data_IF_122832524850
#
_entry.id   IF_122832524850
#
_cell.length_a   1.000
_cell.length_b   1.000
_cell.length_c   1.000
_cell.angle_alpha   90.00
_cell.angle_beta   90.00
_cell.angle_gamma   90.00
#
_symmetry.space_group_name_H-M   'P 1'
#
loop_
_entity.id
_entity.type
_entity.pdbx_description
1 polymer ?
#
# COMPACT_ATOMS: atom_id res chain seq x y z
N UNK A 1 4.48 -16.43 -15.81
CA UNK A 1 5.28 -16.01 -14.88
C UNK A 1 4.00 -16.96 -14.00
N UNK A 2 4.21 -18.33 -13.24
CA UNK A 2 3.39 -19.01 -12.26
C UNK A 2 3.28 -18.08 -11.28
N UNK A 3 2.02 -17.53 -10.72
CA UNK A 3 2.03 -16.77 -9.62
C UNK A 3 1.72 -17.36 -8.61
N UNK A 4 2.22 -17.15 -7.88
CA UNK A 4 1.99 -17.71 -6.21
C UNK A 4 0.72 -18.22 -5.60
N UNK A 5 0.11 -19.11 -5.92
CA UNK A 5 -1.06 -18.97 -5.68
C UNK A 5 -1.24 -18.84 -3.67
N UNK A 6 -2.07 -17.52 -4.08
CA UNK A 6 -2.13 -17.27 -2.05
C UNK A 6 -2.74 -18.09 -1.48
N UNK A 7 -2.96 -19.02 -0.52
CA UNK A 7 -3.60 -19.59 -0.01
C UNK A 7 -4.81 -18.48 1.12
N UNK A 8 -5.93 -18.68 0.91
CA UNK A 8 -7.12 -17.94 1.31
C UNK A 8 -6.75 -17.83 2.77
N UNK A 9 -6.01 -18.89 3.72
CA UNK A 9 -5.96 -18.79 5.05
C UNK A 9 -4.92 -17.81 5.86
N UNK A 10 -3.90 -17.63 4.76
CA UNK A 10 -2.89 -17.05 5.30
C UNK A 10 -3.24 -15.21 4.65
N UNK A 11 -3.80 -14.66 3.62
CA UNK A 11 -4.68 -13.47 3.30
C UNK A 11 -5.53 -13.20 4.82
N UNK A 12 -6.29 -14.20 5.77
CA UNK A 12 -7.15 -13.68 6.44
C UNK A 12 -6.18 -13.40 7.58
N UNK A 13 -4.94 -14.36 7.71
CA UNK A 13 -4.20 -13.96 9.07
C UNK A 13 -3.56 -12.44 8.68
N UNK A 14 -3.68 -12.19 7.76
CA UNK A 14 -2.32 -11.11 7.21
C UNK A 14 -3.88 -9.81 8.07
N UNK A 15 -4.90 -9.93 7.29
CA UNK A 15 -5.73 -9.28 7.88
C UNK A 15 -6.37 -8.57 9.29
N UNK A 16 -6.12 -10.20 9.65
CA UNK A 16 -5.97 -9.89 11.20
C UNK A 16 -5.36 -9.01 12.20
N UNK A 17 -3.97 -9.27 12.01
CA UNK A 17 -2.97 -8.60 12.29
C UNK A 17 -2.65 -7.40 11.97
N UNK A 18 -3.09 -7.17 10.96
CA UNK A 18 -3.21 -5.78 10.57
C UNK A 18 -4.70 -5.08 11.75
N UNK A 19 -5.81 -5.54 11.50
CA UNK A 19 -6.77 -4.97 12.26
C UNK A 19 -6.02 -4.77 13.54
N UNK A 20 -5.70 -5.91 14.41
CA UNK A 20 -5.42 -5.67 15.83
C UNK A 20 -3.90 -4.52 15.82
N UNK A 21 -3.19 -4.42 15.05
CA UNK A 21 -2.35 -3.49 14.94
C UNK A 21 -2.63 -1.84 14.67
N UNK A 22 -3.77 -2.26 14.07
CA UNK A 22 -4.64 -0.60 13.67
C UNK A 22 -5.13 -0.24 15.08
N UNK A 23 -5.81 -1.06 15.92
CA UNK A 23 -6.57 -1.34 17.42
C UNK A 23 -5.10 -0.83 18.11
N UNK A 24 -4.01 -1.03 17.90
CA UNK A 24 -2.93 -0.88 18.83
C UNK A 24 -2.34 0.58 18.71
N UNK A 25 -2.23 1.32 17.20
CA UNK A 25 -1.91 2.20 16.56
C UNK A 25 -3.00 3.30 16.52
N UNK A 26 -3.99 3.41 17.05
CA UNK A 26 -5.16 3.98 17.64
C UNK A 26 -4.95 4.16 18.93
N UNK A 27 -4.92 3.02 19.82
CA UNK A 27 -4.71 3.29 20.73
C UNK A 27 -3.60 4.29 21.26
N UNK A 28 -2.18 3.82 21.05
CA UNK A 28 -1.20 4.41 21.29
C UNK A 28 -0.77 6.14 20.80
N UNK A 29 -1.97 6.28 19.91
CA UNK A 29 -2.10 7.80 19.12
C UNK A 29 -3.16 8.44 20.28
N UNK A 30 -3.75 8.23 21.28
CA UNK A 30 -4.14 8.44 22.50
C UNK A 30 -3.86 8.83 23.71
N UNK A 31 -2.64 8.32 23.54
CA UNK A 31 -1.32 8.50 24.83
C UNK A 31 0.09 8.91 24.19
N UNK A 32 0.05 9.02 22.97
CA UNK A 32 1.61 9.83 22.55
C UNK A 32 1.16 10.80 21.41
N UNK A 33 2.27 11.71 21.31
CA UNK A 33 2.44 12.72 20.05
C UNK A 33 1.75 12.08 18.95
N UNK A 34 0.86 12.14 17.92
CA UNK A 34 0.13 11.39 16.69
C UNK A 34 1.56 11.90 15.71
N UNK A 35 1.90 13.02 15.62
CA UNK A 35 2.66 13.82 14.72
C UNK A 35 3.94 12.68 14.38
N UNK A 36 5.10 12.25 15.29
CA UNK A 36 6.36 11.29 15.45
C UNK A 36 6.19 10.13 14.41
N UNK A 37 5.00 9.07 15.38
CA UNK A 37 3.70 7.91 14.65
C UNK A 37 3.76 7.88 13.36
N UNK A 38 2.96 9.09 13.31
CA UNK A 38 2.85 9.84 11.71
C UNK A 38 3.72 8.94 11.03
N UNK A 39 4.79 10.14 10.63
CA UNK A 39 5.79 9.96 10.01
C UNK A 39 6.54 9.07 10.41
N UNK A 40 6.55 7.85 10.98
CA UNK A 40 7.16 6.46 11.16
C UNK A 40 6.23 5.74 10.37
N UNK A 41 5.22 5.97 10.51
CA UNK A 41 4.02 4.48 9.68
C UNK A 41 4.17 5.31 8.03
N UNK A 42 4.03 6.58 7.61
CA UNK A 42 4.42 7.43 6.61
C UNK A 42 5.72 6.73 5.65
N UNK A 43 6.88 6.75 6.52
CA UNK A 43 7.99 5.71 6.03
C UNK A 43 8.24 4.09 5.42
N UNK A 44 7.07 3.71 6.74
CA UNK A 44 7.38 2.21 6.54
C UNK A 44 6.26 1.77 5.23
N UNK A 45 5.47 2.69 5.00
CA UNK A 45 4.43 2.67 3.92
C UNK A 45 4.93 2.47 2.57
N UNK A 46 6.01 3.74 2.56
CA UNK A 46 6.88 4.34 1.27
C UNK A 46 7.56 3.08 1.03
N UNK A 47 8.55 2.75 2.12
CA UNK A 47 9.76 1.93 1.85
C UNK A 47 9.41 -0.08 1.00
N UNK A 48 7.53 -0.30 2.14
CA UNK A 48 7.19 -1.30 1.98
C UNK A 48 6.30 -1.35 0.11
N UNK A 49 5.72 0.10 -0.36
CA UNK A 49 5.22 -0.07 -1.45
C UNK A 49 6.70 0.25 -2.47
N UNK A 50 7.99 0.85 -2.04
CA UNK A 50 9.13 0.83 -3.28
C UNK A 50 9.45 -0.62 -3.21
N UNK A 51 9.50 -1.27 -2.06
CA UNK A 51 10.19 -2.73 -2.05
C UNK A 51 8.81 -3.53 -3.17
N UNK A 52 7.45 -3.27 -3.56
CA UNK A 52 6.81 -3.72 -4.32
C UNK A 52 7.44 -3.69 -5.94
N UNK A 53 8.02 -2.15 -6.24
CA UNK A 53 8.50 -1.96 -7.25
C UNK A 53 9.63 -2.49 -7.97
N UNK A 54 10.23 -2.13 -6.87
CA UNK A 54 11.85 -2.08 -6.83
C UNK A 54 12.18 -3.78 -7.85
N UNK A 55 11.54 -4.72 -7.60
CA UNK A 55 11.83 -6.43 -8.23
C UNK A 55 11.57 -6.37 -9.46
N UNK A 56 10.45 -5.36 -10.30
CA UNK A 56 9.83 -5.25 -11.26
C UNK A 56 10.70 -4.46 -12.28
N UNK A 57 11.46 -3.23 -11.72
CA UNK A 57 11.77 -2.36 -12.59
C UNK A 57 13.42 -2.80 -12.61
N UNK A 58 14.29 -3.46 -11.40
CA UNK A 58 15.52 -3.90 -11.58
C UNK A 58 15.63 -4.97 -12.75
N UNK A 59 14.22 -6.07 -13.07
CA UNK A 59 14.73 -7.32 -13.68
C UNK A 59 14.47 -6.56 -14.85
N UNK A 60 14.42 -5.84 -15.14
CA UNK A 60 13.67 -5.15 -16.92
C UNK A 60 14.57 -4.21 -17.00
N UNK A 61 15.83 -3.48 -16.32
CA UNK A 61 16.73 -3.10 -16.43
C UNK A 61 17.80 -3.61 -16.27
N UNK A 62 18.08 -4.64 -15.50
CA UNK A 62 19.26 -5.85 -15.22
C UNK A 62 18.99 -7.02 -15.57
N UNK A 63 18.72 -7.43 -16.71
CA UNK A 63 18.37 -9.23 -17.00
C UNK A 63 19.31 -10.03 -16.98
N UNK A 64 20.53 -9.84 -16.71
CA UNK A 64 21.44 -10.67 -15.97
C UNK A 64 21.53 -11.22 -15.14
N UNK A 65 20.92 -10.37 -14.54
CA UNK A 65 21.10 -10.79 -12.57
C UNK A 65 19.40 -11.45 -12.00
N UNK A 66 18.85 -11.53 -13.01
CA UNK A 66 17.00 -12.54 -13.28
C UNK A 66 16.63 -13.08 -11.80
N UNK A 67 18.23 -14.24 -12.13
CA UNK A 67 18.07 -15.22 -10.54
C UNK A 67 18.57 -14.93 -9.83
N UNK A 68 18.56 -14.10 -9.20
CA UNK A 68 19.04 -13.22 -7.87
C UNK A 68 18.15 -13.73 -6.74
N UNK A 69 18.77 -15.10 -5.39
CA UNK A 69 17.68 -15.37 -5.09
C UNK A 69 17.12 -14.44 -3.68
N UNK A 70 17.02 -13.43 -3.75
CA UNK A 70 16.48 -12.60 -2.71
C UNK A 70 15.58 -11.65 -3.60
N UNK A 71 15.83 -11.64 -4.99
CA UNK A 71 14.54 -10.56 -6.09
C UNK A 71 13.73 -11.75 -6.52
N UNK A 72 13.92 -12.70 -6.16
CA UNK A 72 13.00 -13.94 -6.53
C UNK A 72 11.90 -14.09 -5.12
N UNK A 73 12.89 -13.85 -4.11
CA UNK A 73 11.74 -13.75 -2.74
C UNK A 73 10.73 -13.00 -2.68
N UNK A 74 11.34 -11.34 -2.84
CA UNK A 74 10.75 -10.24 -2.92
C UNK A 74 9.08 -10.23 -3.90
N UNK A 75 9.99 -10.84 -5.00
CA UNK A 75 9.06 -11.35 -6.17
C UNK A 75 7.89 -12.26 -5.71
N UNK A 76 8.04 -13.04 -4.92
CA UNK A 76 7.01 -14.10 -4.35
C UNK A 76 5.90 -13.52 -3.16
N UNK A 77 6.81 -12.74 -2.14
CA UNK A 77 5.96 -11.52 -1.52
C UNK A 77 5.18 -10.72 -1.77
N UNK A 78 5.68 -10.02 -2.80
CA UNK A 78 4.84 -9.25 -3.31
C UNK A 78 3.78 -8.36 -2.86
N UNK A 79 3.11 -9.21 -3.26
CA UNK A 79 1.28 -8.73 -2.54
C UNK A 79 1.33 -9.11 -1.22
N UNK A 80 1.97 -9.65 -0.25
CA UNK A 80 1.98 -9.56 0.96
C UNK A 80 2.53 -8.24 1.47
N UNK A 81 3.44 -7.82 1.03
CA UNK A 81 4.56 -6.15 0.53
C UNK A 81 3.34 -5.25 0.58
N UNK A 82 2.67 -5.04 -0.76
CA UNK A 82 1.76 -4.48 -0.94
C UNK A 82 0.94 -4.31 -0.11
N UNK A 83 0.02 -5.38 0.49
CA UNK A 83 -1.07 -4.86 1.35
C UNK A 83 -0.56 -4.70 2.52
N UNK A 84 0.69 -4.23 3.32
CA UNK A 84 1.25 -3.66 4.09
C UNK A 84 1.75 -2.72 4.07
N UNK A 85 1.82 -2.36 2.61
CA UNK A 85 2.38 -0.88 2.37
C UNK A 85 0.67 0.05 2.44
N UNK A 86 -0.77 -0.73 1.97
CA UNK A 86 -2.02 0.03 2.18
C UNK A 86 -2.10 0.09 3.72
N UNK A 87 -1.50 -1.06 4.24
CA UNK A 87 -1.63 -0.79 5.51
C UNK A 87 -1.01 0.28 6.25
N UNK A 88 -0.06 0.13 6.49
CA UNK A 88 0.92 1.47 6.94
C UNK A 88 0.20 2.92 6.33
N UNK A 89 0.11 2.69 4.89
CA UNK A 89 -0.49 4.24 4.70
C UNK A 89 -1.55 4.65 4.53
N UNK A 90 -2.95 3.44 5.37
CA UNK A 90 -4.38 3.91 6.11
C UNK A 90 -4.40 4.57 7.28
N UNK A 91 -3.19 3.89 8.08
CA UNK A 91 -2.89 4.44 9.43
C UNK A 91 -2.26 5.81 9.91
N UNK A 92 -1.08 6.07 8.71
CA UNK A 92 -0.73 7.30 8.10
C UNK A 92 -1.74 8.50 8.06
N UNK A 93 -2.71 8.24 6.81
CA UNK A 93 -3.85 8.93 6.83
C UNK A 93 -4.61 9.15 7.83
N UNK A 94 -4.97 8.36 8.42
CA UNK A 94 -5.83 8.83 9.74
C UNK A 94 -5.48 9.36 10.74
N UNK A 95 -4.23 9.01 11.22
CA UNK A 95 -3.11 9.93 12.11
C UNK A 95 -3.51 11.25 11.64
N UNK A 96 -3.19 11.83 10.04
CA UNK A 96 -2.88 13.18 9.49
C UNK A 96 -4.95 13.19 9.48
N UNK A 97 -5.54 12.83 9.37
CA UNK A 97 -7.12 13.63 9.87
C UNK A 97 -7.45 13.98 10.99
N UNK A 98 -7.24 12.70 11.89
CA UNK A 98 -7.10 13.30 13.43
C UNK A 98 -6.08 14.42 14.01
N UNK A 99 -4.61 14.53 13.69
CA UNK A 99 -3.78 15.54 13.89
C UNK A 99 -4.03 16.84 13.00
N UNK A 100 -5.00 16.90 11.97
CA UNK A 100 -4.66 17.97 11.21
C UNK A 100 -6.74 18.63 11.45
N UNK A 101 -7.53 17.72 12.26
CA UNK A 101 -8.81 17.89 12.66
C UNK A 101 -9.14 18.19 10.98
N UNK A 102 -9.19 17.25 9.96
CA UNK A 102 -9.74 17.45 9.10
C UNK A 102 -10.70 17.22 8.91
N UNK A 103 -12.00 17.98 8.14
CA UNK A 103 -13.55 18.06 8.17
C UNK A 103 -13.66 17.79 6.94
N UNK A 104 -13.49 16.21 6.66
CA UNK A 104 -14.08 15.41 5.35
C UNK A 104 -15.40 15.55 4.91
N UNK A 105 -16.31 16.07 5.79
CA UNK A 105 -17.53 17.23 4.97
C UNK A 105 -17.09 18.83 4.14
N UNK A 106 -16.51 19.35 4.28
CA UNK A 106 -15.92 20.65 3.42
C UNK A 106 -15.62 19.77 2.21
N UNK A 107 -15.97 20.42 1.02
CA UNK A 107 -15.28 20.16 -0.37
C UNK A 107 -13.75 21.12 -0.30
N UNK A 108 -13.74 21.63 0.28
CA UNK A 108 -12.61 22.49 -0.19
C UNK A 108 -11.29 21.89 0.54
N UNK A 109 -11.39 21.08 1.54
CA UNK A 109 -10.74 19.74 1.84
C UNK A 109 -10.26 19.23 1.07
N UNK A 110 -11.00 18.49 0.51
CA UNK A 110 -10.47 17.62 -0.74
C UNK A 110 -9.69 18.19 -2.08
N UNK A 111 -9.13 19.26 -1.93
CA UNK A 111 -8.79 20.18 -3.26
C UNK A 111 -7.56 19.95 -2.19
N UNK A 112 -7.36 20.51 -0.89
CA UNK A 112 -6.27 20.57 -0.41
C UNK A 112 -5.64 19.27 -0.12
N UNK A 113 -6.20 18.30 0.59
CA UNK A 113 -5.77 17.13 0.69
C UNK A 113 -5.91 15.55 -0.97
N UNK A 114 -6.10 16.59 -2.34
CA UNK A 114 -6.00 15.68 -3.13
C UNK A 114 -5.28 14.41 -3.36
N UNK A 115 -4.31 14.77 -3.28
CA UNK A 115 -3.26 14.35 -4.02
C UNK A 115 -2.75 12.93 -2.27
N UNK A 116 -3.16 13.17 -1.05
CA UNK A 116 -3.12 12.00 -0.11
C UNK A 116 -4.23 11.31 -0.25
N UNK A 117 -5.69 11.97 -0.78
CA UNK A 117 -6.85 10.90 -0.28
C UNK A 117 -7.15 10.47 -1.94
N UNK A 118 -6.08 10.84 -3.23
CA UNK A 118 -6.10 9.89 -4.47
C UNK A 118 -5.12 8.54 -3.79
N UNK A 119 -3.57 8.88 -3.39
CA UNK A 119 -2.89 7.65 -3.15
C UNK A 119 -3.84 6.73 -2.56
N UNK A 120 -4.66 7.22 -1.15
CA UNK A 120 -5.33 6.34 -0.53
C UNK A 120 -6.28 5.71 -1.33
N UNK A 121 -7.13 6.45 -1.91
CA UNK A 121 -8.24 5.52 -2.87
C UNK A 121 -7.31 4.46 -4.01
N UNK A 122 -6.74 4.72 -4.38
CA UNK A 122 -5.91 4.01 -4.93
C UNK A 122 -5.34 2.48 -4.71
N UNK A 123 -4.83 2.58 -3.64
CA UNK A 123 -4.08 1.88 -2.85
C UNK A 123 -5.30 0.96 -2.56
N UNK A 124 -6.75 1.63 -2.07
CA UNK A 124 -7.62 1.01 -1.67
C UNK A 124 -8.10 0.02 -2.69
N UNK A 125 -8.40 0.63 -3.61
CA UNK A 125 -8.60 -0.62 -4.81
C UNK A 125 -7.63 -1.80 -5.38
N UNK A 126 -6.21 -1.26 -4.80
CA UNK A 126 -5.24 -2.33 -5.29
C UNK A 126 -5.24 -2.89 -4.09
N UNK A 127 -5.39 -3.27 -2.86
CA UNK A 127 -5.83 -4.40 -1.63
C UNK A 127 -6.77 -4.77 -1.87
N UNK A 128 -7.91 -4.05 -1.95
CA UNK A 128 -9.37 -5.05 -2.69
C UNK A 128 -8.98 -6.02 -3.89
N UNK A 129 -8.66 -5.15 -4.59
CA UNK A 129 -7.93 -6.52 -6.12
C UNK A 129 -6.95 -7.21 -5.95
N UNK A 130 -6.60 -6.95 -4.57
CA UNK A 130 -5.38 -8.18 -4.45
C UNK A 130 -5.78 -9.58 -3.62
N UNK A 131 -6.84 -10.10 -4.19
CA UNK A 131 -7.23 -11.43 -3.79
C UNK A 131 -7.26 -12.48 -4.76
N UNK A 132 -7.51 -13.55 -4.79
CA UNK A 132 -7.02 -14.46 -5.65
C UNK A 132 -8.39 -14.88 -6.64
N UNK A 133 -9.32 -14.16 -5.88
CA UNK A 133 -10.98 -14.39 -6.54
C UNK A 133 -11.21 -13.27 -8.11
N UNK A 134 -10.60 -12.00 -6.85
CA UNK A 134 -10.21 -11.23 -7.99
C UNK A 134 -9.27 -11.03 -9.03
N UNK A 135 -7.97 -11.68 -8.96
CA UNK A 135 -7.24 -12.42 -9.96
C UNK A 135 -7.97 -13.27 -10.89
N UNK A 136 -8.52 -13.64 -10.42
CA UNK A 136 -9.39 -14.99 -11.58
C UNK A 136 -10.47 -14.56 -12.34
N UNK A 137 -11.41 -13.50 -11.46
CA UNK A 137 -12.55 -12.73 -11.91
C UNK A 137 -11.79 -11.71 -13.54
N UNK A 138 -11.11 -11.40 -13.42
CA UNK A 138 -11.07 -9.76 -13.28
C UNK A 138 -9.78 -10.35 -14.35
N UNK A 139 -8.87 -11.35 -14.53
CA UNK A 139 -8.40 -11.83 -15.81
C UNK A 139 -7.09 -10.77 -16.35
N UNK A 140 -7.30 -10.43 -18.00
CA UNK A 140 -6.51 -9.53 -18.12
C UNK A 140 -6.42 -7.79 -17.67
N UNK A 141 -7.89 -7.63 -17.52
CA UNK A 141 -8.09 -6.30 -16.46
C UNK A 141 -7.44 -5.98 -15.40
N UNK A 142 -7.08 -7.09 -14.70
CA UNK A 142 -6.51 -6.81 -13.35
C UNK A 142 -5.44 -6.67 -13.36
N UNK A 143 -3.69 -6.60 -14.83
CA UNK A 143 -2.61 -6.04 -14.56
C UNK A 143 -2.90 -4.42 -15.07
N UNK A 144 -4.16 -4.17 -16.04
CA UNK A 144 -4.36 -2.79 -15.79
C UNK A 144 -5.10 -2.06 -14.47
N UNK A 145 -5.07 -2.72 -13.80
CA UNK A 145 -5.75 -1.74 -12.42
C UNK A 145 -4.47 -1.98 -11.61
N UNK A 146 -3.58 -2.85 -12.03
CA UNK A 146 -2.02 -3.26 -10.92
C UNK A 146 -0.99 -2.13 -11.35
N UNK A 147 -1.46 -1.35 -12.67
CA UNK A 147 -0.66 -0.34 -13.80
C UNK A 147 -1.02 1.25 -12.74
N UNK A 148 -2.38 1.15 -11.96
CA UNK A 148 -2.44 2.48 -11.21
C UNK A 148 -1.29 2.65 -10.09
N UNK A 149 -0.68 1.57 -9.78
CA UNK A 149 0.26 1.51 -9.23
C UNK A 149 1.17 3.06 -9.43
N UNK A 150 1.70 2.79 -10.85
CA UNK A 150 2.91 4.16 -11.23
C UNK A 150 1.65 5.33 -11.22
N UNK A 151 0.70 5.53 -11.06
CA UNK A 151 -0.21 6.89 -10.83
C UNK A 151 0.32 7.14 -9.69
N UNK A 152 0.28 6.01 -8.67
CA UNK A 152 0.58 6.52 -7.37
C UNK A 152 2.26 7.14 -6.82
N UNK A 153 3.31 7.15 -8.40
CA UNK A 153 4.13 7.23 -7.69
C UNK A 153 4.25 8.89 -8.39
N UNK A 154 3.20 8.94 -9.50
CA UNK A 154 3.09 9.98 -9.59
C UNK A 154 2.69 11.03 -9.16
N UNK A 155 1.47 10.68 -7.85
CA UNK A 155 0.87 11.01 -7.03
C UNK A 155 2.29 11.83 -6.07
N UNK A 156 3.06 10.65 -5.43
CA UNK A 156 3.73 11.10 -4.26
C UNK A 156 5.20 11.85 -4.70
N UNK A 157 5.34 11.69 -6.20
CA UNK A 157 6.42 12.72 -6.59
C UNK A 157 5.58 14.15 -6.34
N UNK A 158 4.77 14.70 -6.28
CA UNK A 158 4.27 15.96 -6.32
C UNK A 158 4.50 16.85 -7.72
N UNK A 159 4.40 16.31 -8.90
CA UNK A 159 4.54 17.03 -10.11
C UNK A 159 3.20 17.82 -10.60
N UNK A 160 2.61 18.28 -9.05
CA UNK A 160 1.35 19.34 -9.26
C UNK A 160 1.26 19.99 -8.14
#
# INVERSE_FOLDING_TARGET
MRQVIVNTKSYVVLVLLALSAYLITLFLALFCTPAPLANLLGLFALLAYIATLVPSIYKTVFPLFKNSKSMMFLLKKRRYIGISAFYFGSNYGLLMLIQKNINLLDPLTYLEYFQGISILFIFTILAITSNDWSVKTLKHNWKTIHQLTYLVVFFCLGIF
#
